data_IF_161888924591
#
_entry.id   IF_161888924591
#
_cell.length_a   1.000
_cell.length_b   1.000
_cell.length_c   1.000
_cell.angle_alpha   90.00
_cell.angle_beta   90.00
_cell.angle_gamma   90.00
#
_symmetry.space_group_name_H-M   'P 1'
#
loop_
_entity.id
_entity.type
_entity.pdbx_description
1 polymer ?
#
# COMPACT_ATOMS: atom_id res chain seq x y z
N UNK A 1 -5.75 -6.27 -11.77
CA UNK A 1 -5.46 -7.44 -11.14
C UNK A 1 -6.46 -6.87 -9.44
N UNK A 2 -6.91 -8.04 -8.62
CA UNK A 2 -7.14 -8.04 -7.36
C UNK A 2 -6.34 -8.51 -6.12
N UNK A 3 -5.97 -7.49 -5.51
CA UNK A 3 -4.74 -8.14 -4.07
C UNK A 3 -5.62 -7.79 -2.81
N UNK A 4 -5.55 -8.42 -2.15
CA UNK A 4 -5.26 -7.99 -0.44
C UNK A 4 -3.75 -7.61 0.07
N UNK A 5 -3.40 -6.84 0.49
CA UNK A 5 -1.91 -6.21 0.97
C UNK A 5 -2.09 -5.76 2.71
N UNK A 6 -1.32 -6.68 3.48
CA UNK A 6 -0.80 -6.12 4.38
C UNK A 6 -0.06 -5.23 4.42
N UNK A 7 0.15 -4.24 5.09
CA UNK A 7 1.01 -3.22 5.40
C UNK A 7 1.78 -3.37 6.34
N UNK A 8 3.18 -3.56 6.76
CA UNK A 8 3.70 -3.92 7.31
C UNK A 8 4.73 -2.85 7.93
N UNK A 9 4.76 -1.75 8.86
CA UNK A 9 5.54 -0.09 8.51
C UNK A 9 6.63 -0.41 8.84
N UNK A 10 6.96 -1.21 10.25
CA UNK A 10 8.15 -1.42 10.72
C UNK A 10 8.73 -0.43 11.70
N UNK A 11 9.87 -0.12 11.87
CA UNK A 11 10.19 0.85 12.51
C UNK A 11 11.28 1.80 11.70
N UNK A 12 11.52 3.01 12.24
CA UNK A 12 12.61 3.70 12.31
C UNK A 12 11.75 4.68 11.01
N UNK A 13 11.79 4.45 9.92
CA UNK A 13 11.60 5.25 9.15
C UNK A 13 10.11 5.02 7.70
N UNK A 14 10.09 3.44 8.47
CA UNK A 14 9.41 2.59 7.77
C UNK A 14 7.78 2.93 7.85
N UNK A 15 7.46 3.26 8.43
CA UNK A 15 6.02 4.34 8.48
C UNK A 15 5.92 5.12 7.51
N UNK A 16 6.65 6.37 7.05
CA UNK A 16 6.79 7.06 6.02
C UNK A 16 7.32 6.63 4.92
N UNK A 17 7.99 5.78 4.64
CA UNK A 17 8.42 4.75 3.39
C UNK A 17 7.43 3.88 2.90
N UNK A 18 6.62 3.14 3.81
CA UNK A 18 5.53 2.49 3.11
C UNK A 18 4.26 3.52 3.10
N UNK A 19 4.05 4.24 3.76
CA UNK A 19 2.39 4.99 3.32
C UNK A 19 3.02 5.59 1.93
N UNK A 20 4.23 6.04 1.41
CA UNK A 20 4.59 6.98 0.20
C UNK A 20 4.34 5.61 -0.95
N UNK A 21 4.87 4.15 -0.48
CA UNK A 21 4.57 3.19 -1.59
C UNK A 21 2.90 3.08 -1.85
N UNK A 22 2.27 2.84 -0.22
CA UNK A 22 0.63 3.13 -0.98
C UNK A 22 0.10 3.84 -1.89
N UNK A 23 0.39 5.47 -1.93
CA UNK A 23 -0.24 5.97 -2.55
C UNK A 23 0.18 6.03 -3.93
N UNK A 24 1.71 5.08 -4.49
CA UNK A 24 2.41 4.88 -5.56
C UNK A 24 1.18 3.85 -5.88
N UNK A 25 0.95 3.17 -5.42
CA UNK A 25 0.21 1.73 -5.80
C UNK A 25 -1.52 2.33 -6.04
N UNK A 26 -1.82 2.76 -5.02
CA UNK A 26 -3.21 3.29 -5.54
C UNK A 26 -3.44 4.20 -7.02
N UNK A 27 -2.52 5.08 -7.22
CA UNK A 27 -2.38 5.51 -8.48
C UNK A 27 -2.32 4.87 -9.07
N UNK A 28 -1.45 3.71 -9.40
CA UNK A 28 -1.56 2.49 -10.73
C UNK A 28 -2.58 1.75 -10.41
N UNK A 29 -2.99 1.42 -9.43
CA UNK A 29 -4.62 0.79 -9.43
C UNK A 29 -5.63 1.87 -10.02
N UNK A 30 -5.98 2.71 -10.25
CA UNK A 30 -6.46 3.67 -10.52
C UNK A 30 -6.26 3.81 -12.50
N UNK A 31 -4.73 4.22 -12.55
CA UNK A 31 -4.29 3.90 -14.35
C UNK A 31 -4.32 2.90 -14.84
N UNK A 32 -4.30 1.65 -14.11
CA UNK A 32 -4.36 0.23 -15.04
C UNK A 32 -5.52 -0.59 -14.34
N UNK A 33 -6.17 0.29 -13.52
CA UNK A 33 -7.60 -0.98 -13.43
C UNK A 33 -7.46 -2.12 -12.24
N UNK A 34 -6.66 -1.79 -11.68
CA UNK A 34 -6.15 -2.87 -10.35
C UNK A 34 -6.84 -2.32 -9.15
N UNK A 35 -7.46 -3.62 -8.41
CA UNK A 35 -8.28 -3.16 -7.34
C UNK A 35 -6.77 -3.96 -5.76
N UNK A 36 -6.29 -2.69 -5.27
CA UNK A 36 -6.00 -3.02 -4.03
C UNK A 36 -6.46 -2.69 -2.62
N UNK A 37 -6.42 -3.82 -1.64
CA UNK A 37 -6.97 -3.52 -0.58
C UNK A 37 -6.02 -3.85 0.87
N UNK A 38 -5.72 -2.58 1.10
CA UNK A 38 -4.53 -2.43 2.48
C UNK A 38 -5.32 -2.64 3.73
N UNK A 39 -4.88 -3.29 4.35
CA UNK A 39 -5.01 -3.72 5.94
C UNK A 39 -3.88 -3.08 6.58
N UNK A 40 -3.90 -2.70 7.83
CA UNK A 40 -2.56 -2.54 8.78
C UNK A 40 -2.87 -3.49 9.84
N UNK A 41 -2.19 -3.82 10.69
CA UNK A 41 -1.33 -5.08 11.25
C UNK A 41 -0.58 -3.87 12.63
N UNK A 42 -0.84 -4.10 13.72
CA UNK A 42 -0.96 -3.02 14.95
C UNK A 42 0.33 -4.45 16.26
#
# INVERSE_FOLDING_TARGET
MRADIVVLPGDGIGPEVTAAAVRVLETIATSFGHEFRFARHR
#
